data_IF_435703688262
#
_entry.id   IF_435703688262
#
_cell.length_a   1.000
_cell.length_b   1.000
_cell.length_c   1.000
_cell.angle_alpha   90.00
_cell.angle_beta   90.00
_cell.angle_gamma   90.00
#
_symmetry.space_group_name_H-M   'P 1'
#
loop_
_entity.id
_entity.type
_entity.pdbx_description
1 polymer ?
#
# COMPACT_ATOMS: atom_id res chain seq x y z
N UNK A 1 9.10 4.64 -40.39
CA UNK A 1 9.74 4.32 -39.63
C UNK A 1 9.31 5.36 -38.31
N UNK A 2 8.31 4.36 -37.18
CA UNK A 2 7.98 4.97 -35.92
C UNK A 2 9.03 4.46 -34.46
N UNK A 3 9.79 5.90 -33.92
CA UNK A 3 10.55 4.91 -33.04
C UNK A 3 10.20 4.63 -31.95
N UNK A 4 10.21 3.25 -31.79
CA UNK A 4 9.85 2.67 -30.68
C UNK A 4 10.89 3.30 -29.31
N UNK A 5 10.10 3.83 -28.59
CA UNK A 5 10.84 4.81 -27.73
C UNK A 5 9.84 3.86 -26.37
N UNK A 6 10.28 2.45 -26.50
CA UNK A 6 10.14 1.75 -25.01
C UNK A 6 11.49 1.43 -24.75
N UNK A 7 11.19 2.70 -23.89
CA UNK A 7 12.28 2.88 -22.50
C UNK A 7 12.35 1.68 -21.57
N UNK A 8 12.75 0.40 -22.08
CA UNK A 8 12.74 -0.31 -20.85
C UNK A 8 13.00 0.19 -19.35
N UNK A 9 11.83 0.27 -18.38
CA UNK A 9 12.34 0.68 -16.97
C UNK A 9 13.48 -0.10 -16.34
N UNK A 10 14.38 0.48 -15.97
CA UNK A 10 15.19 -0.18 -15.19
C UNK A 10 14.84 -0.94 -13.88
N UNK A 11 15.47 -1.60 -13.58
CA UNK A 11 15.57 -2.69 -12.26
C UNK A 11 15.94 -1.31 -11.10
N UNK A 12 15.12 -1.37 -10.21
CA UNK A 12 15.59 -0.56 -8.99
C UNK A 12 15.62 -1.17 -7.72
N UNK A 13 16.25 -0.24 -6.57
CA UNK A 13 16.01 -0.43 -5.49
C UNK A 13 14.77 -0.64 -4.43
N UNK A 14 13.82 -0.02 -5.14
CA UNK A 14 11.98 0.09 -5.36
C UNK A 14 11.47 -0.22 -5.96
N UNK A 15 11.01 -1.26 -6.37
CA UNK A 15 9.88 -1.56 -6.61
C UNK A 15 8.64 -1.52 -6.45
N UNK A 16 7.91 -0.66 -6.91
CA UNK A 16 6.14 -0.44 -5.98
C UNK A 16 5.39 -1.50 -6.15
N UNK A 17 4.21 -1.12 -5.49
CA UNK A 17 3.39 -2.40 -4.92
C UNK A 17 3.40 -3.41 -6.23
N UNK A 18 3.39 -4.50 -5.37
CA UNK A 18 3.01 -5.97 -6.03
C UNK A 18 2.02 -6.50 -5.63
N UNK A 19 0.61 -6.60 -6.77
CA UNK A 19 0.06 -7.29 -6.09
C UNK A 19 -1.36 -7.51 -5.00
N UNK A 20 -0.37 -7.10 -4.09
CA UNK A 20 -0.88 -7.03 -2.81
C UNK A 20 -0.87 -5.84 -2.28
N UNK A 21 -2.18 -4.86 -1.77
CA UNK A 21 -2.07 -3.86 -1.17
C UNK A 21 -1.35 -3.57 -0.01
N UNK A 22 -0.48 -2.59 -0.54
CA UNK A 22 0.30 -2.37 1.39
C UNK A 22 1.93 -3.19 1.08
N UNK A 23 2.17 -4.25 0.56
CA UNK A 23 3.29 -4.90 0.60
C UNK A 23 4.36 -4.15 -0.73
N UNK A 24 5.24 -3.87 -0.06
CA UNK A 24 6.53 -3.53 -1.48
C UNK A 24 7.73 -4.45 -1.54
N UNK A 25 8.31 -4.45 -3.09
CA UNK A 25 9.37 -5.25 -3.28
C UNK A 25 10.45 -4.05 -3.36
N UNK A 26 11.50 -4.29 -2.52
CA UNK A 26 12.79 -3.92 -2.45
C UNK A 26 14.19 -4.78 -2.54
N UNK A 27 15.14 -3.84 -2.97
CA UNK A 27 16.87 -5.05 -2.90
C UNK A 27 17.06 -4.95 -1.53
N UNK A 28 18.29 -5.75 -1.46
CA UNK A 28 18.54 -5.80 -0.13
C UNK A 28 19.05 -4.76 0.63
N UNK A 29 19.70 -4.00 -0.81
CA UNK A 29 20.39 -2.88 -0.18
C UNK A 29 19.46 -1.63 0.06
N UNK A 30 17.88 -1.40 -0.10
CA UNK A 30 17.09 -0.64 0.37
C UNK A 30 16.47 -1.33 2.16
N UNK A 31 16.33 -2.72 2.25
CA UNK A 31 16.35 -3.21 3.39
C UNK A 31 17.07 -3.22 4.53
N UNK A 32 18.12 -2.85 4.02
CA UNK A 32 19.75 -2.70 4.99
C UNK A 32 19.82 -1.28 5.56
N UNK A 33 18.98 -0.01 4.62
CA UNK A 33 18.96 1.29 5.19
C UNK A 33 17.66 1.37 5.93
N UNK A 34 16.28 0.86 5.74
CA UNK A 34 15.63 0.89 6.43
C UNK A 34 15.69 0.05 7.72
N UNK A 35 16.29 -1.32 8.04
CA UNK A 35 16.74 -1.96 8.97
C UNK A 35 17.56 -1.28 9.69
N UNK A 36 18.38 0.03 9.73
CA UNK A 36 18.82 0.75 10.10
C UNK A 36 18.28 1.80 10.98
N UNK A 37 17.09 2.19 10.67
CA UNK A 37 16.46 3.55 11.06
C UNK A 37 14.63 3.02 11.49
N UNK A 38 13.88 1.77 11.38
CA UNK A 38 13.23 0.75 11.95
C UNK A 38 13.87 0.53 12.85
N UNK A 39 12.79 0.08 13.85
CA UNK A 39 12.82 -1.32 15.08
C UNK A 39 12.00 -2.30 14.20
N UNK A 40 10.62 -2.29 15.27
CA UNK A 40 9.58 -3.66 14.73
C UNK A 40 8.51 -2.73 13.62
N UNK A 41 7.79 -3.55 13.32
CA UNK A 41 6.43 -3.34 12.74
C UNK A 41 6.61 -3.65 11.46
N UNK A 42 7.64 -4.18 11.03
CA UNK A 42 8.15 -4.69 9.63
C UNK A 42 8.69 -6.00 9.26
N UNK A 43 7.83 -7.13 9.01
CA UNK A 43 8.65 -8.24 7.92
C UNK A 43 9.10 -8.24 7.03
N UNK A 44 9.84 -8.86 6.78
CA UNK A 44 10.95 -9.31 5.34
C UNK A 44 10.43 -10.88 4.45
N UNK A 45 9.61 -10.64 3.45
CA UNK A 45 9.70 -11.97 2.80
C UNK A 45 10.94 -11.88 1.60
N UNK A 46 11.59 -13.01 1.25
CA UNK A 46 12.38 -12.97 -0.08
C UNK A 46 11.22 -13.67 -0.85
N UNK A 47 12.02 -12.75 -2.12
CA UNK A 47 11.27 -12.38 -3.37
C UNK A 47 12.75 -12.31 -4.41
N UNK A 48 12.27 -12.96 -5.58
CA UNK A 48 12.92 -12.64 -6.66
C UNK A 48 12.05 -11.90 -7.82
N UNK A 49 12.69 -10.96 -8.21
CA UNK A 49 12.21 -10.27 -9.32
C UNK A 49 12.52 -10.79 -10.83
N UNK A 50 11.53 -11.06 -11.69
CA UNK A 50 12.06 -11.64 -13.30
C UNK A 50 11.72 -10.34 -13.83
N UNK A 51 13.16 -10.05 -14.01
CA UNK A 51 13.33 -9.02 -15.50
C UNK A 51 13.97 -8.50 -16.59
N UNK A 52 13.36 -8.95 -18.06
CA UNK A 52 14.27 -8.53 -19.08
C UNK A 52 14.68 -10.27 -19.16
N UNK A 53 14.17 -11.62 -19.12
CA UNK A 53 14.95 -12.93 -18.91
C UNK A 53 16.16 -12.71 -17.84
N UNK A 54 16.14 -12.14 -17.12
CA UNK A 54 17.36 -12.34 -15.98
C UNK A 54 16.66 -12.40 -14.51
N UNK A 55 17.00 -12.71 -13.71
CA UNK A 55 16.25 -13.37 -12.20
C UNK A 55 17.23 -12.31 -11.28
N UNK A 56 16.67 -11.97 -10.30
CA UNK A 56 17.56 -10.90 -9.21
C UNK A 56 16.94 -11.31 -7.90
N UNK A 57 17.72 -12.46 -7.24
CA UNK A 57 17.24 -13.43 -6.00
C UNK A 57 17.81 -12.10 -4.59
N UNK A 58 18.19 -10.96 -5.05
CA UNK A 58 18.85 -9.82 -3.87
C UNK A 58 17.60 -9.26 -3.92
N UNK A 59 15.96 -9.43 -3.99
CA UNK A 59 14.94 -8.66 -3.23
C UNK A 59 13.85 -9.57 -2.00
N UNK A 60 13.56 -8.50 -1.81
CA UNK A 60 12.57 -8.28 -0.56
C UNK A 60 10.84 -8.08 -0.70
N UNK A 61 10.20 -9.00 -0.22
CA UNK A 61 8.77 -8.49 0.01
C UNK A 61 8.64 -7.82 1.39
N UNK A 62 8.46 -6.28 1.52
CA UNK A 62 8.30 -5.28 2.80
C UNK A 62 7.14 -5.79 3.27
N UNK A 63 6.22 -5.88 4.16
CA UNK A 63 4.90 -6.27 4.65
C UNK A 63 5.33 -5.61 6.30
N UNK A 64 4.79 -4.48 6.15
CA UNK A 64 3.79 -3.03 7.38
C UNK A 64 2.90 -4.44 8.42
N UNK A 65 3.43 -4.50 9.43
CA UNK A 65 2.26 -5.48 10.14
C UNK A 65 2.18 -4.87 11.49
N UNK A 66 2.89 -3.45 11.82
CA UNK A 66 2.42 -2.36 12.77
C UNK A 66 2.53 -1.14 11.73
N UNK A 67 0.95 -0.26 12.03
CA UNK A 67 0.85 1.07 11.43
C UNK A 67 0.96 1.82 12.23
N UNK A 68 1.78 3.02 12.57
CA UNK A 68 2.06 4.16 13.90
C UNK A 68 1.27 4.90 13.37
N UNK A 69 -0.59 4.66 13.61
CA UNK A 69 -1.63 5.30 13.24
C UNK A 69 -1.33 7.21 14.05
N UNK A 70 -0.53 6.86 15.04
CA UNK A 70 -0.74 8.43 15.93
C UNK A 70 0.30 9.23 14.90
N UNK A 71 1.11 9.17 14.19
CA UNK A 71 1.63 10.32 13.54
C UNK A 71 0.21 10.76 11.80
N UNK A 72 -0.70 10.19 11.82
CA UNK A 72 -1.89 10.65 11.52
C UNK A 72 -2.42 12.04 11.93
N UNK A 73 -2.35 13.08 10.92
CA UNK A 73 -3.12 14.31 11.54
C UNK A 73 -4.67 14.34 11.11
N UNK A 74 -5.58 13.54 11.88
CA UNK A 74 -6.70 13.58 11.47
C UNK A 74 -7.54 15.02 11.03
N UNK A 75 -7.47 15.87 12.05
CA UNK A 75 -7.71 16.94 12.31
C UNK A 75 -7.54 17.76 10.95
N UNK A 76 -6.58 17.73 10.09
CA UNK A 76 -5.88 18.24 8.98
C UNK A 76 -6.46 17.35 7.38
N UNK A 77 -7.07 16.18 8.13
CA UNK A 77 -7.17 15.22 7.19
C UNK A 77 -8.52 14.42 6.32
N UNK A 78 -8.82 14.17 5.58
CA UNK A 78 -10.19 13.97 5.28
C UNK A 78 -9.76 12.26 4.41
N UNK A 79 -10.82 11.42 4.92
CA UNK A 79 -10.81 10.12 4.73
C UNK A 79 -11.67 9.84 3.38
N UNK A 80 -11.66 9.34 2.36
CA UNK A 80 -11.71 9.19 1.29
C UNK A 80 -12.11 7.63 0.82
N UNK A 81 -13.49 6.98 0.83
CA UNK A 81 -13.72 5.67 0.16
C UNK A 81 -14.82 5.73 -0.04
N UNK A 82 -15.27 4.49 -1.06
CA UNK A 82 -15.78 3.68 -1.23
C UNK A 82 -17.25 3.34 -0.55
N UNK A 83 -18.50 3.97 -1.11
CA UNK A 83 -19.48 3.37 -0.21
C UNK A 83 -20.17 2.83 -1.29
N UNK A 84 -20.97 1.98 -0.04
CA UNK A 84 -22.07 0.74 -1.15
C UNK A 84 -23.23 1.64 -1.76
N UNK A 85 -24.35 1.53 -2.65
CA UNK A 85 -25.35 2.05 -2.65
C UNK A 85 -26.27 0.85 -1.34
N UNK A 86 -27.35 1.72 -0.72
CA UNK A 86 -28.47 1.00 -0.21
C UNK A 86 -28.90 -0.34 -1.22
N UNK A 87 -29.29 -0.39 -2.67
CA UNK A 87 -29.31 -1.17 -3.26
C UNK A 87 -28.09 -3.02 -3.72
N UNK A 88 -26.89 -2.21 -3.42
CA UNK A 88 -26.00 -2.30 -4.17
C UNK A 88 -25.69 -4.16 -4.54
N UNK A 89 -26.49 -4.71 -3.92
CA UNK A 89 -26.43 -6.23 -4.56
C UNK A 89 -27.21 -6.43 -5.97
N UNK A 90 -28.53 -5.32 -6.37
CA UNK A 90 -28.74 -5.54 -7.40
C UNK A 90 -27.94 -4.25 -8.10
N UNK A 91 -27.75 -3.22 -7.69
CA UNK A 91 -27.15 -2.04 -8.82
C UNK A 91 -25.84 -2.00 -8.81
N UNK A 92 -25.10 -2.66 -7.74
CA UNK A 92 -23.59 -2.97 -8.14
C UNK A 92 -23.12 -1.09 -7.83
N UNK A 93 -23.72 -0.15 -7.35
CA UNK A 93 -23.45 0.98 -7.87
C UNK A 93 -22.62 1.08 -6.27
N UNK A 94 -21.79 2.18 -6.43
CA UNK A 94 -20.80 2.62 -5.80
C UNK A 94 -20.42 4.30 -5.32
N UNK A 95 -20.33 5.19 -4.93
CA UNK A 95 -20.29 6.89 -4.30
C UNK A 95 -18.96 7.01 -3.33
N UNK A 96 -18.34 7.64 -3.87
CA UNK A 96 -17.29 8.52 -3.22
C UNK A 96 -17.72 9.68 -1.89
N UNK A 97 -17.22 9.14 -1.26
CA UNK A 97 -17.55 9.88 0.29
C UNK A 97 -16.19 10.77 0.68
N UNK A 98 -16.50 11.51 1.41
CA UNK A 98 -15.40 12.32 2.06
C UNK A 98 -16.11 12.22 3.68
N UNK A 99 -14.92 12.10 4.35
CA UNK A 99 -15.15 11.59 6.12
C UNK A 99 -14.22 12.79 6.66
N UNK A 100 -14.81 13.87 7.28
CA UNK A 100 -13.56 14.66 8.29
C UNK A 100 -13.83 13.49 9.65
N UNK A 101 -12.90 13.39 10.33
CA UNK A 101 -12.56 12.87 11.64
C UNK A 101 -11.37 13.62 12.62
N UNK A 102 -11.70 14.03 13.73
CA UNK A 102 -10.71 14.12 14.48
C UNK A 102 -10.05 13.86 15.10
N UNK A 103 -9.77 12.31 15.20
CA UNK A 103 -9.59 11.40 16.03
C UNK A 103 -9.09 10.24 15.89
N UNK A 104 -7.63 9.43 15.90
CA UNK A 104 -7.70 7.96 15.74
C UNK A 104 -9.45 6.81 16.32
N UNK A 105 -9.57 7.32 17.37
CA UNK A 105 -10.59 6.53 17.89
C UNK A 105 -11.97 6.87 17.21
N UNK A 106 -12.41 7.80 16.60
CA UNK A 106 -13.70 8.23 15.83
C UNK A 106 -13.27 7.27 14.67
N UNK A 107 -11.95 7.39 13.94
CA UNK A 107 -11.86 6.22 13.14
C UNK A 107 -12.24 4.56 13.35
N UNK A 108 -11.78 4.26 13.85
CA UNK A 108 -11.82 2.85 14.56
C UNK A 108 -13.02 2.22 15.19
N UNK A 109 -13.82 3.99 15.27
CA UNK A 109 -15.58 3.68 15.53
C UNK A 109 -16.06 3.42 14.24
N UNK A 110 -15.74 3.87 13.34
CA UNK A 110 -16.62 4.55 12.07
C UNK A 110 -15.98 2.85 10.91
N UNK A 111 -14.85 2.63 10.72
CA UNK A 111 -14.42 1.42 10.19
C UNK A 111 -15.28 0.15 11.17
N UNK A 112 -15.70 -0.24 12.16
CA UNK A 112 -16.07 -1.54 12.96
C UNK A 112 -17.40 -1.17 12.36
N UNK A 113 -18.17 0.04 12.43
CA UNK A 113 -19.33 0.52 11.95
C UNK A 113 -19.24 -0.17 10.51
N UNK A 114 -18.49 0.47 9.63
CA UNK A 114 -18.61 0.27 7.95
C UNK A 114 -18.26 -1.42 7.81
N UNK A 115 -17.82 -2.23 8.93
CA UNK A 115 -17.85 -4.07 8.54
C UNK A 115 -19.39 -4.71 9.04
N UNK A 116 -20.32 -4.00 9.66
CA UNK A 116 -21.47 -4.62 10.02
C UNK A 116 -22.57 -4.37 9.02
N UNK A 117 -21.92 -3.34 8.35
CA UNK A 117 -23.26 -2.87 7.03
C UNK A 117 -22.67 -3.27 6.00
#
# INVERSE_FOLDING_TARGET
MLSNNNKKARVTDFIGSVVNSGNLQISSKLKSIIEKYTGEGIQYFRNTVLHNGQEYTDYWLLHPYQFDHEYIDFQNSMIKYKKKADDYETSRKTSMVLLSLNTLQEFEEYKEKARKN
#
